data_IF_280108018794
#
_entry.id   IF_280108018794
#
_cell.length_a   1.000
_cell.length_b   1.000
_cell.length_c   1.000
_cell.angle_alpha   90.00
_cell.angle_beta   90.00
_cell.angle_gamma   90.00
#
_symmetry.space_group_name_H-M   'P 1'
#
loop_
_entity.id
_entity.type
_entity.pdbx_description
1 polymer ?
#
# COMPACT_ATOMS: atom_id res chain seq x y z
N UNK A 1 20.16 22.71 -21.34
CA UNK A 1 18.91 22.24 -20.06
C UNK A 1 19.66 20.91 -19.89
N UNK A 2 20.00 20.19 -19.01
CA UNK A 2 19.97 19.21 -19.05
C UNK A 2 18.49 18.51 -18.26
N UNK A 3 17.82 18.23 -19.46
CA UNK A 3 16.99 16.76 -18.86
C UNK A 3 17.48 15.67 -17.69
N UNK A 4 16.34 16.30 -16.76
CA UNK A 4 17.23 15.19 -15.40
C UNK A 4 16.45 14.13 -15.66
N UNK A 5 16.79 13.20 -16.17
CA UNK A 5 15.81 11.71 -16.29
C UNK A 5 16.47 11.33 -14.62
N UNK A 6 14.51 10.57 -14.42
CA UNK A 6 14.67 10.54 -12.87
C UNK A 6 15.59 9.73 -12.17
N UNK A 7 16.28 9.43 -11.38
CA UNK A 7 17.04 8.54 -10.94
C UNK A 7 16.40 6.79 -10.50
N UNK A 8 17.49 5.89 -11.27
CA UNK A 8 16.88 4.83 -11.00
C UNK A 8 16.87 4.64 -9.29
N UNK A 9 15.67 3.73 -8.85
CA UNK A 9 16.10 3.33 -7.46
C UNK A 9 15.59 1.36 -7.32
N UNK A 10 15.77 1.31 -6.43
CA UNK A 10 15.81 -0.59 -5.66
C UNK A 10 15.30 -0.53 -4.34
N UNK A 11 14.16 -1.11 -4.16
CA UNK A 11 12.79 -1.21 -3.28
C UNK A 11 14.19 -2.66 -2.27
N UNK A 12 14.13 -2.08 -1.63
CA UNK A 12 15.31 -2.66 -0.71
C UNK A 12 14.73 -3.90 0.54
N UNK A 13 13.35 -2.94 1.11
CA UNK A 13 12.32 -3.15 2.28
C UNK A 13 10.92 -2.62 2.02
N UNK A 14 10.27 -3.83 2.54
CA UNK A 14 9.27 -3.33 2.40
C UNK A 14 8.33 -3.77 3.41
N UNK A 15 8.15 -3.22 4.76
CA UNK A 15 7.68 -3.77 5.70
C UNK A 15 6.27 -3.55 5.77
N UNK A 16 5.49 -4.03 6.16
CA UNK A 16 3.65 -4.46 6.49
C UNK A 16 3.50 -4.21 8.05
N UNK A 17 2.35 -3.46 8.52
CA UNK A 17 1.98 -3.26 9.62
C UNK A 17 0.28 -3.07 9.65
N UNK A 18 -0.52 -3.60 10.80
CA UNK A 18 -1.91 -3.10 10.55
C UNK A 18 -2.08 -2.04 11.83
N UNK A 19 -3.06 -1.24 11.82
CA UNK A 19 -3.30 0.04 12.77
C UNK A 19 -4.73 -0.02 13.09
N UNK A 20 -5.83 -0.04 14.34
CA UNK A 20 -6.64 0.90 13.89
C UNK A 20 -7.00 1.95 13.78
N UNK A 21 -8.21 2.58 13.15
CA UNK A 21 -8.61 3.80 13.27
C UNK A 21 -9.90 4.36 13.67
N UNK A 22 -9.92 5.22 13.84
CA UNK A 22 -11.39 5.88 14.29
C UNK A 22 -11.51 7.03 13.21
N UNK A 23 -12.49 7.40 12.53
CA UNK A 23 -13.35 8.56 11.56
C UNK A 23 -13.80 9.52 12.40
N UNK A 24 -13.37 10.60 12.59
CA UNK A 24 -14.28 12.37 13.08
C UNK A 24 -15.05 12.29 12.94
N UNK A 25 -15.83 12.38 11.11
CA UNK A 25 -17.21 11.79 10.85
C UNK A 25 -17.11 10.26 10.23
N UNK A 26 -18.92 9.80 10.57
CA UNK A 26 -19.35 8.98 9.78
C UNK A 26 -19.44 8.43 8.30
N UNK A 27 -18.85 7.88 7.65
CA UNK A 27 -18.32 7.99 6.53
C UNK A 27 -19.53 6.60 5.60
N UNK A 28 -20.16 7.04 4.56
CA UNK A 28 -21.47 6.17 4.13
C UNK A 28 -20.45 5.82 2.91
N UNK A 29 -20.48 4.69 2.52
CA UNK A 29 -20.66 4.20 1.32
C UNK A 29 -21.71 3.07 0.86
N UNK A 30 -22.86 3.32 -0.17
CA UNK A 30 -24.00 2.66 -0.71
C UNK A 30 -24.51 2.38 0.61
N UNK A 31 -24.71 1.19 1.21
CA UNK A 31 -25.76 0.66 2.52
C UNK A 31 -24.88 0.62 3.55
N UNK A 32 -23.58 0.99 4.11
CA UNK A 32 -22.92 0.99 5.18
C UNK A 32 -22.30 2.17 5.42
N UNK A 33 -22.46 2.30 6.78
CA UNK A 33 -21.80 3.60 7.20
C UNK A 33 -20.48 3.11 8.22
N UNK A 34 -19.03 3.87 7.68
CA UNK A 34 -18.18 2.88 8.65
C UNK A 34 -17.71 4.53 9.62
N UNK A 35 -17.63 4.11 10.68
CA UNK A 35 -17.24 4.82 11.72
C UNK A 35 -15.80 4.88 12.02
N UNK A 36 -15.48 3.25 12.14
CA UNK A 36 -13.56 2.98 12.55
C UNK A 36 -12.99 1.96 11.41
N UNK A 37 -12.29 1.10 11.69
CA UNK A 37 -11.69 -0.01 10.77
C UNK A 37 -10.66 0.07 11.20
N UNK A 38 -9.58 -1.20 10.11
CA UNK A 38 -8.16 -1.17 10.58
C UNK A 38 -7.47 -0.80 8.67
N UNK A 39 -6.99 -0.02 9.49
CA UNK A 39 -5.62 0.11 8.00
C UNK A 39 -4.52 -0.50 8.09
N UNK A 40 -3.94 -0.99 6.27
CA UNK A 40 -2.89 -1.77 6.67
C UNK A 40 -2.09 -0.59 6.25
N UNK A 41 -1.07 -0.39 6.79
CA UNK A 41 0.44 0.73 6.94
C UNK A 41 1.71 -0.14 5.99
N UNK A 42 2.45 0.64 5.00
CA UNK A 42 3.17 -0.33 3.94
C UNK A 42 4.67 1.02 4.37
N UNK A 43 5.83 0.37 4.87
CA UNK A 43 6.96 1.40 4.64
C UNK A 43 7.88 0.67 4.15
N UNK A 44 8.24 1.39 2.32
CA UNK A 44 9.54 1.18 1.76
C UNK A 44 10.44 1.87 1.75
N UNK A 45 11.33 1.25 1.79
CA UNK A 45 13.31 1.36 1.94
C UNK A 45 13.30 1.13 0.34
N UNK A 46 14.11 2.30 -0.19
CA UNK A 46 14.92 2.49 -1.04
C UNK A 46 16.34 2.95 -1.64
N UNK A 47 17.12 2.42 -2.27
CA UNK A 47 18.06 2.60 -2.30
C UNK A 47 18.43 3.37 -4.06
N UNK A 48 19.66 4.00 -4.06
CA UNK A 48 19.54 4.97 -5.44
C UNK A 48 21.04 4.42 -5.70
N UNK A 49 21.44 4.98 -6.94
CA UNK A 49 22.92 4.27 -7.79
C UNK A 49 24.02 5.12 -6.77
N UNK A 50 23.62 6.09 -6.23
CA UNK A 50 24.80 7.03 -5.87
C UNK A 50 24.55 6.77 -4.36
N UNK A 51 24.48 5.52 -3.76
CA UNK A 51 24.52 4.84 -2.41
C UNK A 51 23.74 6.00 -1.44
N UNK A 52 23.16 6.72 -2.07
CA UNK A 52 22.05 7.25 -0.90
C UNK A 52 20.83 5.97 -0.82
N UNK A 53 20.00 6.64 0.33
CA UNK A 53 18.78 5.52 0.67
C UNK A 53 17.67 6.65 0.90
N UNK A 54 16.07 6.38 0.92
CA UNK A 54 15.57 7.24 1.35
C UNK A 54 14.27 5.66 2.05
N UNK A 55 13.06 6.50 2.38
CA UNK A 55 12.29 5.67 3.20
C UNK A 55 10.70 6.45 3.18
N UNK A 56 9.34 5.87 2.85
CA UNK A 56 8.36 6.51 2.28
C UNK A 56 6.99 5.51 3.35
N UNK A 57 6.21 5.77 3.65
CA UNK A 57 4.68 5.67 4.45
C UNK A 57 3.56 5.73 3.03
N UNK A 58 2.62 4.72 3.10
CA UNK A 58 1.23 4.68 2.59
C UNK A 58 0.32 3.77 3.19
N UNK A 59 -0.35 4.34 3.91
CA UNK A 59 -1.77 3.73 4.67
C UNK A 59 -3.19 3.80 3.28
N UNK A 60 -3.44 2.64 3.73
CA UNK A 60 -4.94 2.14 3.10
C UNK A 60 -5.98 1.45 4.28
N UNK A 61 -7.26 1.34 3.98
CA UNK A 61 -8.35 1.53 4.96
C UNK A 61 -8.57 -0.46 4.35
N UNK A 62 -8.32 -1.28 4.97
CA UNK A 62 -8.95 -2.50 4.98
C UNK A 62 -10.44 -2.82 5.41
N UNK A 63 -10.95 -1.98 4.43
CA UNK A 63 -12.32 -1.72 4.20
C UNK A 63 -13.15 -3.03 3.32
N UNK A 64 -13.48 -3.79 4.31
CA UNK A 64 -14.22 -5.14 3.96
C UNK A 64 -14.88 -5.00 2.62
N UNK A 65 -15.98 -4.13 1.80
CA UNK A 65 -16.57 -4.02 1.12
C UNK A 65 -16.14 -3.30 -0.36
N UNK A 66 -14.88 -2.60 -0.29
CA UNK A 66 -14.66 -2.05 -1.85
C UNK A 66 -14.14 -2.65 -2.69
N UNK A 67 -13.73 -3.90 -2.50
CA UNK A 67 -12.79 -4.57 -3.54
C UNK A 67 -13.93 -5.94 -4.03
N UNK A 68 -14.42 -6.70 -3.37
CA UNK A 68 -15.32 -7.51 -3.63
C UNK A 68 -17.04 -7.64 -2.88
N UNK A 69 -17.36 -7.70 -3.93
CA UNK A 69 -19.25 -7.02 -3.38
C UNK A 69 -19.94 -8.75 -3.36
N UNK A 70 -18.80 -9.97 -3.22
CA UNK A 70 -20.14 -11.05 -3.36
C UNK A 70 -20.58 -11.43 -2.08
N UNK A 71 -21.54 -11.49 -1.79
CA UNK A 71 -22.38 -11.58 -0.65
C UNK A 71 -21.70 -13.11 -0.17
N UNK A 72 -21.25 -14.04 -0.62
CA UNK A 72 -20.84 -14.88 -0.06
C UNK A 72 -19.62 -14.94 0.46
N UNK A 73 -19.00 -13.97 0.09
CA UNK A 73 -16.94 -13.78 1.04
C UNK A 73 -17.45 -12.60 2.40
N UNK A 74 -17.36 -13.49 3.54
CA UNK A 74 -17.14 -12.54 4.64
C UNK A 74 -15.56 -11.41 4.56
N UNK A 75 -16.52 -10.60 5.74
CA UNK A 75 -15.69 -9.84 5.93
C UNK A 75 -13.63 -9.66 6.41
N UNK A 76 -13.70 -10.90 6.97
CA UNK A 76 -12.35 -11.63 7.10
C UNK A 76 -11.41 -11.74 5.85
N UNK A 77 -12.33 -12.51 4.41
CA UNK A 77 -11.86 -13.09 3.65
C UNK A 77 -11.20 -12.08 3.03
N UNK A 78 -11.68 -10.61 2.89
CA UNK A 78 -11.50 -9.68 2.16
C UNK A 78 -10.54 -8.69 2.30
N UNK A 79 -10.02 -9.12 3.89
CA UNK A 79 -8.83 -8.60 4.56
C UNK A 79 -7.65 -9.48 4.47
N UNK A 80 -7.98 -10.87 4.54
CA UNK A 80 -6.94 -11.49 3.53
C UNK A 80 -6.63 -11.84 2.38
N UNK A 81 -7.54 -11.16 1.18
CA UNK A 81 -6.86 -11.17 -0.22
C UNK A 81 -6.19 -9.80 0.00
N UNK A 82 -6.70 -8.55 0.40
CA UNK A 82 -5.75 -7.57 0.37
C UNK A 82 -4.61 -7.37 1.37
N UNK A 83 -4.30 -8.67 2.43
CA UNK A 83 -3.22 -8.73 2.94
C UNK A 83 -2.25 -9.24 2.00
N UNK A 84 -2.77 -10.63 1.42
CA UNK A 84 -2.23 -11.16 0.37
C UNK A 84 -1.79 -10.66 -0.94
N UNK A 85 -2.80 -9.19 -1.47
CA UNK A 85 -2.21 -8.59 -2.34
C UNK A 85 -1.10 -7.48 -2.24
N UNK A 86 -1.09 -7.29 -0.79
CA UNK A 86 0.45 -6.09 -0.40
C UNK A 86 1.67 -7.33 -0.46
N UNK A 87 1.28 -8.43 0.16
CA UNK A 87 2.41 -9.62 0.16
C UNK A 87 3.28 -9.78 -0.84
N UNK A 88 2.44 -10.14 -2.19
CA UNK A 88 2.63 -10.05 -3.41
C UNK A 88 3.51 -9.21 -4.16
N UNK A 89 2.72 -7.79 -3.97
CA UNK A 89 3.45 -6.38 -4.74
C UNK A 89 4.61 -6.08 -3.93
N UNK A 90 5.11 -6.40 -2.53
CA UNK A 90 6.25 -6.14 -1.74
C UNK A 90 7.09 -7.03 -2.17
N UNK A 91 6.73 -8.46 -2.70
CA UNK A 91 7.66 -9.19 -3.26
C UNK A 91 7.86 -9.04 -4.79
N UNK A 92 7.07 -9.05 -5.34
CA UNK A 92 7.96 -8.00 -6.66
C UNK A 92 8.42 -7.18 -6.88
N UNK A 93 8.20 -6.28 -6.17
CA UNK A 93 8.82 -5.01 -6.18
C UNK A 93 10.39 -4.80 -5.83
N UNK A 94 9.96 -5.78 -4.28
CA UNK A 94 11.78 -6.57 -3.89
C UNK A 94 12.16 -7.14 -5.13
N UNK A 95 11.86 -7.85 -5.81
CA UNK A 95 12.25 -8.75 -6.92
C UNK A 95 12.93 -8.23 -8.39
N UNK A 96 12.34 -7.05 -8.66
CA UNK A 96 12.35 -5.95 -9.36
C UNK A 96 13.96 -5.39 -9.53
N UNK A 97 14.19 -5.14 -10.78
CA UNK A 97 15.76 -4.52 -11.29
C UNK A 97 15.47 -2.96 -10.98
N UNK A 98 16.66 -2.35 -10.63
CA UNK A 98 15.96 -0.98 -10.73
C UNK A 98 15.59 0.02 -11.40
N UNK A 99 14.60 0.64 -11.24
CA UNK A 99 13.65 1.11 -12.47
C UNK A 99 13.93 2.82 -12.10
N UNK A 100 13.89 3.72 -13.23
CA UNK A 100 13.64 5.12 -13.02
C UNK A 100 12.12 5.24 -12.29
N UNK A 101 12.53 6.01 -11.03
CA UNK A 101 11.14 6.54 -10.36
C UNK A 101 10.40 7.28 -11.17
N UNK A 102 9.14 7.01 -11.45
CA UNK A 102 8.46 7.77 -12.54
C UNK A 102 7.95 9.24 -12.18
N UNK A 103 8.36 10.37 -12.82
CA UNK A 103 8.09 11.63 -12.78
C UNK A 103 6.60 12.06 -12.48
N UNK A 104 6.04 12.07 -11.48
CA UNK A 104 4.49 12.80 -11.22
C UNK A 104 4.39 14.38 -11.58
#
# INVERSE_FOLDING_TARGET
MVSRAAPALKVTAVDRFEAPYRLRLPFRFGVITVTEGVQAIVRVRVALPDGRSAEGYAAEALAAKWFDKNPELGDEDNRHQLRRALELAGDAYRAAEPMPASSS
#
